data_IF_870024916355
#
_entry.id   IF_870024916355
#
_cell.length_a   1.000
_cell.length_b   1.000
_cell.length_c   1.000
_cell.angle_alpha   90.00
_cell.angle_beta   90.00
_cell.angle_gamma   90.00
#
_symmetry.space_group_name_H-M   'P 1'
#
loop_
_entity.id
_entity.type
_entity.pdbx_description
1 polymer ?
#
# COMPACT_ATOMS: atom_id res chain seq x y z
N UNK A 1 2.95 17.35 -12.42
CA UNK A 1 2.32 16.87 -13.67
C UNK A 1 3.05 16.16 -15.15
N UNK A 2 4.34 16.62 -15.21
CA UNK A 2 5.54 15.87 -15.54
C UNK A 2 6.05 14.50 -15.21
N UNK A 3 5.74 14.26 -13.87
CA UNK A 3 5.79 13.12 -13.31
C UNK A 3 4.38 11.94 -13.34
N UNK A 4 3.49 12.45 -14.19
CA UNK A 4 2.25 11.77 -14.90
C UNK A 4 2.93 11.54 -16.71
N UNK A 5 3.20 12.10 -17.20
CA UNK A 5 4.11 11.93 -18.47
C UNK A 5 5.02 10.62 -18.83
N UNK A 6 5.75 11.27 -17.26
CA UNK A 6 6.88 10.39 -17.62
C UNK A 6 6.48 8.74 -17.02
N UNK A 7 6.15 8.02 -16.62
CA UNK A 7 5.23 7.09 -16.23
C UNK A 7 4.41 6.58 -17.61
N UNK A 8 3.57 7.53 -18.14
CA UNK A 8 3.48 6.67 -19.45
C UNK A 8 4.46 6.55 -20.49
N UNK A 9 5.43 7.62 -20.29
CA UNK A 9 6.36 6.97 -21.73
C UNK A 9 7.13 5.76 -21.25
N UNK A 10 7.46 5.38 -20.27
CA UNK A 10 7.91 3.84 -19.29
C UNK A 10 7.57 3.10 -19.63
N UNK A 11 6.34 3.30 -19.59
CA UNK A 11 5.08 2.03 -20.01
C UNK A 11 4.85 1.44 -21.50
N UNK A 12 4.70 2.41 -22.50
CA UNK A 12 5.08 2.43 -24.10
C UNK A 12 6.17 1.46 -24.50
N UNK A 13 7.82 2.04 -23.64
CA UNK A 13 8.55 1.35 -24.05
C UNK A 13 8.64 0.03 -24.03
N UNK A 14 7.59 -0.25 -22.49
CA UNK A 14 8.20 -2.18 -22.31
C UNK A 14 7.22 -3.25 -23.12
N UNK A 15 6.39 -3.05 -24.34
CA UNK A 15 5.45 -3.57 -24.93
C UNK A 15 4.40 -2.97 -26.02
N UNK A 16 6.07 -2.87 -27.28
CA UNK A 16 5.40 -2.23 -28.55
C UNK A 16 4.01 -3.15 -29.37
N UNK A 17 3.66 -3.99 -29.58
CA UNK A 17 2.62 -4.82 -29.87
C UNK A 17 1.81 -4.96 -28.83
N UNK A 18 1.46 -4.53 -27.62
CA UNK A 18 0.31 -4.67 -26.56
C UNK A 18 -0.78 -3.40 -26.64
N UNK A 19 -1.68 -3.68 -26.09
CA UNK A 19 -2.46 -2.41 -25.36
C UNK A 19 -1.89 -2.07 -23.95
N UNK A 20 -1.94 -0.69 -23.85
CA UNK A 20 -1.04 0.21 -22.58
C UNK A 20 -1.85 0.58 -21.82
N UNK A 21 -2.35 -0.38 -20.52
CA UNK A 21 -3.23 -0.16 -19.83
C UNK A 21 -2.73 0.56 -18.47
N UNK A 22 -3.25 1.53 -18.03
CA UNK A 22 -2.80 2.20 -17.18
C UNK A 22 -4.24 2.38 -16.17
N UNK A 23 -3.77 2.06 -14.88
CA UNK A 23 -4.30 1.94 -13.65
C UNK A 23 -4.52 3.41 -12.59
N UNK A 24 -5.98 3.14 -12.50
CA UNK A 24 -6.25 5.23 -12.18
C UNK A 24 -6.47 5.07 -10.80
N UNK A 25 -6.15 5.82 -9.51
CA UNK A 25 -6.34 5.87 -8.40
C UNK A 25 -5.84 4.79 -7.57
N UNK A 26 -6.83 3.70 -8.11
CA UNK A 26 -5.85 2.10 -6.93
C UNK A 26 -4.66 1.73 -7.87
N UNK A 27 -3.39 0.91 -7.01
CA UNK A 27 -2.14 0.38 -8.01
C UNK A 27 -2.73 -0.67 -7.62
N UNK A 28 -2.25 -1.70 -8.75
CA UNK A 28 -2.56 -3.28 -8.78
C UNK A 28 -1.06 -3.98 -9.07
N UNK A 29 -0.69 -3.93 -7.76
CA UNK A 29 1.21 -4.12 -8.40
C UNK A 29 1.47 -5.50 -8.64
N UNK A 30 0.91 -6.33 -8.19
CA UNK A 30 1.38 -7.53 -9.07
C UNK A 30 0.41 -7.78 -10.33
N UNK A 31 -0.39 -7.55 -11.14
CA UNK A 31 -1.10 -7.14 -12.35
C UNK A 31 0.54 -6.36 -13.08
N UNK A 32 0.98 -5.51 -12.49
CA UNK A 32 1.93 -4.35 -13.21
C UNK A 32 3.01 -5.39 -13.13
N UNK A 33 3.38 -6.07 -12.18
CA UNK A 33 4.58 -6.53 -11.81
C UNK A 33 4.79 -7.97 -13.27
N UNK A 34 3.32 -8.62 -13.16
CA UNK A 34 3.63 -9.83 -13.65
C UNK A 34 3.19 -9.30 -15.43
N UNK A 35 2.58 -8.07 -16.14
CA UNK A 35 1.76 -8.23 -17.23
C UNK A 35 2.60 -6.46 -17.67
N UNK A 36 3.06 -5.97 -16.63
CA UNK A 36 3.33 -4.43 -17.36
C UNK A 36 2.32 -3.43 -17.02
N UNK A 37 2.30 -1.93 -17.13
CA UNK A 37 1.14 -1.08 -17.15
C UNK A 37 1.66 0.33 -16.39
N UNK A 38 1.35 1.33 -16.84
CA UNK A 38 1.09 2.56 -15.87
C UNK A 38 0.05 2.17 -14.78
N UNK A 39 0.61 3.47 -13.81
CA UNK A 39 -0.22 3.44 -12.53
C UNK A 39 -0.07 5.15 -11.97
N UNK A 40 -1.85 6.11 -12.14
CA UNK A 40 -2.05 6.77 -11.65
C UNK A 40 -2.43 7.21 -10.38
N UNK A 41 -2.29 7.10 -9.67
CA UNK A 41 -2.65 7.76 -8.04
C UNK A 41 -1.76 8.28 -7.22
N UNK A 42 -1.94 8.16 -5.79
CA UNK A 42 -1.48 8.35 -4.59
C UNK A 42 -0.85 7.66 -3.78
N UNK A 43 0.70 7.50 -3.67
CA UNK A 43 1.12 6.45 -2.77
C UNK A 43 0.88 6.39 -1.53
N UNK A 44 -0.44 6.26 -0.81
CA UNK A 44 -1.15 6.89 0.19
C UNK A 44 -0.51 5.92 1.27
N UNK A 45 0.26 4.18 1.25
CA UNK A 45 1.00 3.83 1.97
C UNK A 45 1.61 4.62 3.32
N UNK A 46 2.88 5.52 2.84
CA UNK A 46 3.46 6.61 4.07
C UNK A 46 2.56 7.29 5.11
N UNK A 47 1.70 8.00 3.85
CA UNK A 47 0.63 8.48 4.71
C UNK A 47 -0.15 7.91 5.49
N UNK A 48 -0.84 7.07 5.28
CA UNK A 48 -1.87 6.24 6.38
C UNK A 48 -0.98 5.85 7.41
N UNK A 49 0.38 5.28 7.66
CA UNK A 49 1.23 4.83 8.13
C UNK A 49 1.65 6.31 9.10
N UNK A 50 1.64 7.28 8.97
CA UNK A 50 2.65 8.36 9.52
C UNK A 50 0.78 8.57 10.36
N UNK A 51 0.00 8.61 9.96
CA UNK A 51 -1.69 9.19 10.65
C UNK A 51 -1.53 8.05 11.48
N UNK A 52 -1.78 6.36 11.63
CA UNK A 52 -1.92 5.48 12.36
C UNK A 52 -0.84 5.78 13.72
N UNK A 53 0.43 5.62 12.97
CA UNK A 53 1.58 6.02 14.30
C UNK A 53 1.28 7.42 15.17
N UNK A 54 0.80 8.14 14.65
CA UNK A 54 0.18 10.05 14.80
C UNK A 54 -0.83 9.31 16.23
N UNK A 55 -1.61 8.72 15.68
CA UNK A 55 -3.23 8.57 16.34
C UNK A 55 -2.76 7.66 17.69
N UNK A 56 -1.77 6.72 17.46
CA UNK A 56 -1.19 5.41 18.66
C UNK A 56 -1.11 7.07 20.01
N UNK A 57 -0.45 7.38 19.29
CA UNK A 57 0.33 8.50 20.03
C UNK A 57 -0.55 9.94 20.75
N UNK A 58 -1.01 9.80 20.64
CA UNK A 58 -2.49 11.28 20.82
C UNK A 58 -3.66 10.45 21.93
N UNK A 59 -3.97 9.38 21.34
CA UNK A 59 -5.02 8.76 22.44
C UNK A 59 -4.73 7.65 22.66
N UNK A 60 -3.22 7.25 22.74
CA UNK A 60 -2.79 6.02 23.62
C UNK A 60 -2.97 4.43 23.59
N UNK A 61 -3.53 4.76 22.60
CA UNK A 61 -4.06 3.42 21.72
C UNK A 61 -2.87 2.21 22.16
N UNK A 62 -3.12 0.84 22.36
CA UNK A 62 -2.71 0.23 22.59
C UNK A 62 -1.86 -0.60 21.37
N UNK A 63 -0.59 -0.73 20.96
CA UNK A 63 -0.14 -1.75 19.84
C UNK A 63 -0.95 -2.65 20.14
N UNK A 64 -1.48 -2.94 18.81
CA UNK A 64 -1.74 -4.30 19.03
C UNK A 64 -1.03 -4.87 17.98
N UNK A 65 0.05 -6.29 18.43
CA UNK A 65 0.76 -6.93 17.62
C UNK A 65 -0.45 -8.06 17.02
N UNK A 66 0.22 -7.88 15.49
CA UNK A 66 -0.77 -8.89 14.29
C UNK A 66 0.20 -10.28 14.82
N UNK A 67 0.00 -11.06 15.71
CA UNK A 67 0.01 -12.67 15.65
C UNK A 67 -0.09 -13.46 14.43
N UNK A 68 0.87 -13.47 13.82
CA UNK A 68 0.90 -14.50 12.73
C UNK A 68 0.85 -15.92 12.61
N UNK A 69 1.39 -16.25 14.19
CA UNK A 69 0.52 -17.63 14.72
C UNK A 69 -0.35 -18.22 14.73
N UNK A 70 -1.42 -17.35 15.10
CA UNK A 70 -3.20 -17.23 15.21
C UNK A 70 -3.89 -17.28 13.97
N UNK A 71 -4.36 -18.60 13.69
CA UNK A 71 -5.09 -18.73 12.58
C UNK A 71 -6.44 -17.86 12.75
N UNK A 72 -6.87 -17.08 13.85
CA UNK A 72 -8.14 -15.89 13.45
C UNK A 72 -7.25 -14.94 14.37
N UNK A 73 -7.84 -13.68 13.81
CA UNK A 73 -7.53 -12.68 13.98
C UNK A 73 -8.07 -11.88 15.26
N UNK A 74 -7.24 -12.19 16.11
CA UNK A 74 -7.94 -12.00 17.60
C UNK A 74 -6.64 -10.91 17.77
N UNK A 75 -7.68 -9.62 17.76
CA UNK A 75 -6.79 -8.38 18.43
C UNK A 75 -6.75 -9.17 20.06
N UNK A 76 -5.14 -9.23 20.31
CA UNK A 76 -4.93 -9.22 21.63
C UNK A 76 -4.35 -7.67 22.17
N UNK A 77 -5.36 -7.24 23.83
CA UNK A 77 -4.82 -6.24 24.33
C UNK A 77 -3.42 -6.90 25.50
N UNK A 78 -2.55 -5.71 25.32
CA UNK A 78 -1.37 -5.99 25.33
C UNK A 78 -1.05 -5.61 27.10
N UNK A 79 -2.16 -4.51 27.92
CA UNK A 79 -2.56 -4.39 29.08
C UNK A 79 -3.30 -5.61 29.97
N UNK A 80 -4.03 -7.06 29.18
CA UNK A 80 -3.75 -7.59 30.28
C UNK A 80 -2.86 -8.99 29.78
N UNK A 81 -1.95 -8.80 29.37
CA UNK A 81 -0.59 -9.63 29.71
C UNK A 81 -0.24 -8.94 30.79
N UNK A 82 -0.29 -9.42 32.27
CA UNK A 82 0.46 -9.01 33.46
C UNK A 82 1.83 -10.37 33.39
N UNK A 83 2.96 -9.55 34.15
CA UNK A 83 4.09 -10.37 33.88
C UNK A 83 4.38 -12.01 34.42
#
# INVERSE_FOLDING_TARGET
METMIQQLRESIATKPDGILMTYLNVDVPTVRTNYGGGYIGADLGPQGYALGAEAIKRFGLKTWVYRTDIQDLVAVNLSSMEA
#
